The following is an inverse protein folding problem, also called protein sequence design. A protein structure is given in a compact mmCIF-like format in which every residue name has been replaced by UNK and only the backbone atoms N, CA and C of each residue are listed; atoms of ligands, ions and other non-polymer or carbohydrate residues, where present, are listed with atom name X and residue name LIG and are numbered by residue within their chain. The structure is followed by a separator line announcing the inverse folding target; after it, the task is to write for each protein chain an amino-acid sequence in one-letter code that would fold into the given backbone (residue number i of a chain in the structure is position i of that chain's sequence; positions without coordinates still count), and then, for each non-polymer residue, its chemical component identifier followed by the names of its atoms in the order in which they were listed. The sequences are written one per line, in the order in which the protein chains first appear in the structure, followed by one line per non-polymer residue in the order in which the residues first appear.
data_IF_515049354779
#
_entry.id   IF_515049354779
#
_cell.length_a   1.000
_cell.length_b   1.000
_cell.length_c   1.000
_cell.angle_alpha   90.00
_cell.angle_beta   90.00
_cell.angle_gamma   90.00
#
_symmetry.space_group_name_H-M   'P 1'
#
loop_
_entity.id
_entity.type
_entity.pdbx_description
1 polymer ?
#
# COMPACT_ATOMS: atom_id res chain seq x y z
N UNK A 1 13.55 6.71 -2.97
CA UNK A 1 14.83 8.28 -3.28
C UNK A 1 14.59 9.00 -2.56
N UNK A 2 12.97 10.06 -2.58
CA UNK A 2 13.57 11.20 -2.20
C UNK A 2 12.66 11.72 -0.30
N UNK A 3 12.36 9.88 0.14
CA UNK A 3 12.13 10.20 1.51
C UNK A 3 14.12 9.72 2.14
N UNK A 4 14.86 9.15 1.83
CA UNK A 4 15.88 8.61 1.70
C UNK A 4 16.44 10.37 1.71
N UNK A 5 16.45 10.94 0.74
CA UNK A 5 17.23 12.19 0.26
C UNK A 5 17.37 13.27 1.62
N UNK A 6 15.70 13.55 1.95
CA UNK A 6 15.13 13.78 3.00
C UNK A 6 15.43 13.80 4.37
N UNK A 7 15.68 12.44 4.34
CA UNK A 7 15.63 11.80 6.03
C UNK A 7 17.62 11.94 5.89
N UNK A 8 18.47 11.99 4.96
CA UNK A 8 19.80 12.26 5.16
C UNK A 8 19.87 13.58 5.50
N UNK A 9 19.41 14.51 4.92
CA UNK A 9 19.72 15.96 4.86
C UNK A 9 18.95 16.35 6.68
N UNK A 10 18.20 15.50 7.37
CA UNK A 10 17.24 16.04 8.33
C UNK A 10 18.52 15.27 9.09
N UNK A 11 19.12 14.04 9.17
CA UNK A 11 19.88 13.27 9.60
C UNK A 11 21.60 13.74 10.35
N UNK A 12 21.77 14.54 8.68
CA UNK A 12 23.51 14.91 8.82
C UNK A 12 23.85 15.25 10.23
N UNK A 13 22.97 15.79 10.86
CA UNK A 13 24.26 16.06 12.58
C UNK A 13 24.37 15.08 13.39
N UNK A 14 23.35 13.72 12.80
CA UNK A 14 24.16 12.58 13.50
C UNK A 14 24.36 11.22 12.49
N UNK A 15 24.85 11.42 11.69
CA UNK A 15 25.61 11.07 10.11
C UNK A 15 26.00 9.53 11.03
N UNK A 16 27.08 10.12 12.03
CA UNK A 16 27.93 8.56 12.50
C UNK A 16 27.14 7.34 12.82
N UNK A 17 25.69 7.93 13.48
CA UNK A 17 25.24 7.01 14.08
C UNK A 17 23.81 6.48 13.15
N UNK A 18 23.86 6.57 11.90
CA UNK A 18 22.46 6.61 11.37
C UNK A 18 22.89 5.86 10.01
N UNK A 19 22.39 4.60 9.30
CA UNK A 19 22.55 4.19 8.76
C UNK A 19 21.31 4.35 7.81
N UNK A 20 21.23 4.82 6.43
CA UNK A 20 20.44 4.63 5.70
C UNK A 20 20.26 3.46 4.49
N UNK A 21 19.25 2.86 4.79
CA UNK A 21 18.81 1.78 3.52
C UNK A 21 17.58 1.98 2.79
N UNK A 22 18.23 1.99 1.35
CA UNK A 22 16.58 1.84 0.37
C UNK A 22 15.86 0.31 0.45
N UNK A 23 15.39 0.16 1.04
CA UNK A 23 14.46 -1.55 0.71
C UNK A 23 13.58 -1.52 1.32
N UNK A 24 12.86 -2.79 1.26
CA UNK A 24 11.09 -2.72 1.72
C UNK A 24 11.61 -3.65 3.37
N UNK A 25 10.86 -3.19 4.69
CA UNK A 25 10.99 -3.77 5.48
C UNK A 25 11.04 -5.78 5.40
N UNK A 26 9.97 -5.92 4.53
CA UNK A 26 10.09 -7.48 4.09
C UNK A 26 11.23 -8.19 4.30
N UNK A 27 12.52 -7.10 3.52
CA UNK A 27 13.98 -7.71 3.03
C UNK A 27 14.92 -7.66 4.99
N UNK A 28 14.17 -7.56 6.11
CA UNK A 28 14.76 -7.46 7.25
C UNK A 28 16.02 -7.84 7.80
N UNK A 29 16.23 -8.85 7.13
CA UNK A 29 17.11 -10.38 7.64
C UNK A 29 18.50 -10.11 6.46
N UNK A 30 17.89 -9.77 5.57
CA UNK A 30 18.91 -9.57 4.17
C UNK A 30 19.82 -7.76 4.53
N UNK A 31 19.14 -6.85 5.40
CA UNK A 31 19.23 -5.48 5.77
C UNK A 31 20.64 -5.71 6.89
N UNK A 32 20.28 -6.48 7.92
CA UNK A 32 21.17 -6.89 9.16
C UNK A 32 22.06 -7.74 8.98
N UNK A 33 21.63 -8.54 7.76
CA UNK A 33 22.69 -9.35 7.74
C UNK A 33 24.56 -8.71 6.66
N UNK A 34 23.30 -7.68 5.96
CA UNK A 34 24.44 -6.15 4.95
C UNK A 34 24.86 -5.54 6.58
N UNK A 35 24.70 -5.41 7.15
CA UNK A 35 24.59 -4.35 8.44
C UNK A 35 25.78 -5.03 9.00
N UNK A 36 26.12 -6.45 9.15
CA UNK A 36 26.96 -7.39 10.37
C UNK A 36 26.33 -7.16 11.28
N UNK A 37 24.88 -7.42 11.79
CA UNK A 37 24.09 -7.16 13.03
C UNK A 37 23.19 -8.50 12.75
N UNK A 38 23.73 -9.49 13.84
CA UNK A 38 23.20 -10.49 14.11
C UNK A 38 21.68 -10.37 15.02
N UNK A 39 21.61 -9.07 15.15
CA UNK A 39 20.15 -8.57 16.52
C UNK A 39 20.26 -7.22 16.56
N UNK A 40 19.18 -6.60 17.04
CA UNK A 40 18.62 -5.47 17.84
C UNK A 40 18.08 -4.95 19.13
N UNK A 41 18.03 -3.82 19.74
CA UNK A 41 17.23 -3.93 21.38
C UNK A 41 16.00 -3.11 20.82
N UNK A 42 16.04 -2.47 19.73
CA UNK A 42 14.27 -2.17 19.49
C UNK A 42 14.78 -1.98 17.49
N UNK A 43 12.81 -2.47 17.43
CA UNK A 43 12.53 -2.07 15.89
C UNK A 43 11.26 -1.30 16.16
N UNK A 44 10.89 -0.32 15.75
CA UNK A 44 9.57 0.65 14.94
C UNK A 44 9.45 0.23 13.32
N UNK A 45 8.56 -0.21 13.31
CA UNK A 45 7.66 -0.23 12.05
C UNK A 45 5.86 0.91 11.72
N UNK A 46 6.81 1.91 11.08
CA UNK A 46 5.44 2.82 10.15
C UNK A 46 4.55 2.31 9.25
N UNK A 47 3.92 1.05 9.68
CA UNK A 47 2.87 0.64 8.38
C UNK A 47 2.41 2.00 7.21
N UNK A 48 1.93 1.54 6.29
CA UNK A 48 1.29 2.05 5.22
C UNK A 48 1.68 3.20 4.34
N UNK A 49 1.50 4.31 3.50
CA UNK A 49 1.74 5.07 3.33
C UNK A 49 1.64 6.89 3.63
N UNK A 50 2.48 7.71 3.37
CA UNK A 50 3.16 8.17 3.81
C UNK A 50 2.70 9.49 3.56
N UNK A 51 2.37 10.53 4.43
CA UNK A 51 1.63 12.26 3.65
C UNK A 51 2.41 12.67 2.25
N UNK A 52 3.79 12.92 2.15
CA UNK A 52 4.17 13.17 0.92
C UNK A 52 3.17 12.24 -0.53
N UNK A 53 3.40 10.64 -0.60
CA UNK A 53 2.53 10.08 -1.37
C UNK A 53 1.38 10.17 -1.46
N UNK A 54 0.17 10.52 -0.79
CA UNK A 54 -1.20 10.88 -0.63
C UNK A 54 -1.22 12.18 -1.28
N UNK A 55 -0.29 13.28 -1.16
CA UNK A 55 -0.57 14.74 -1.50
C UNK A 55 0.28 14.66 -2.74
N UNK A 56 1.21 14.13 -3.39
CA UNK A 56 1.61 14.10 -4.75
C UNK A 56 0.60 13.52 -5.72
N UNK A 57 -0.16 13.77 -6.34
CA UNK A 57 -1.28 13.27 -7.37
C UNK A 57 -0.55 12.39 -7.75
N UNK A 58 0.30 12.99 -8.81
CA UNK A 58 1.18 11.82 -9.98
C UNK A 58 0.91 10.52 -9.79
N UNK A 59 1.48 9.99 -8.61
CA UNK A 59 1.44 8.70 -7.46
C UNK A 59 0.31 7.90 -7.59
N UNK A 60 -1.13 8.80 -7.90
CA UNK A 60 -2.23 7.84 -8.01
C UNK A 60 -3.37 7.64 -6.86
N UNK A 61 -2.48 7.62 -5.79
CA UNK A 61 -3.46 6.89 -3.88
C UNK A 61 -4.54 7.62 -3.84
N UNK A 62 -4.82 8.79 -4.41
CA UNK A 62 -6.02 9.60 -3.98
C UNK A 62 -6.94 9.43 -5.13
N UNK A 63 -8.29 9.03 -4.30
CA UNK A 63 -9.43 9.06 -5.09
C UNK A 63 -10.19 10.70 -5.41
N UNK A 64 -9.62 11.67 -5.08
CA UNK A 64 -10.08 12.92 -4.86
C UNK A 64 -8.84 14.04 -6.23
N UNK A 65 -8.05 13.71 -6.90
CA UNK A 65 -7.44 14.20 -7.66
C UNK A 65 -7.53 13.55 -8.88
N UNK A 66 -7.49 13.74 -10.52
CA UNK A 66 -7.06 13.02 -11.16
C UNK A 66 -5.69 13.05 -11.56
N UNK A 67 -5.13 11.35 -11.96
CA UNK A 67 -4.14 10.95 -11.53
C UNK A 67 -4.13 9.70 -12.60
N UNK A 68 -2.97 9.18 -13.04
CA UNK A 68 -2.35 7.92 -14.05
C UNK A 68 -2.87 7.13 -12.39
N UNK A 69 -3.35 5.96 -12.68
CA UNK A 69 -3.39 4.30 -11.93
C UNK A 69 -2.19 3.53 -11.83
N UNK A 70 -1.10 4.84 -10.82
CA UNK A 70 0.07 4.00 -10.25
C UNK A 70 0.26 3.32 -9.14
N UNK A 71 -0.16 4.09 -7.69
CA UNK A 71 -0.13 2.90 -6.86
C UNK A 71 0.56 2.41 -6.29
N UNK A 72 2.47 2.54 -6.75
CA UNK A 72 3.42 2.06 -6.45
C UNK A 72 3.77 2.78 -5.14
N UNK A 73 4.46 2.14 -4.12
CA UNK A 73 5.25 3.13 -3.15
C UNK A 73 6.80 2.86 -3.73
N UNK A 74 7.23 2.23 -3.89
CA UNK A 74 8.22 1.72 -4.79
C UNK A 74 7.91 1.99 -6.54
N UNK A 75 8.78 3.49 -7.14
CA UNK A 75 8.43 3.51 -8.67
C UNK A 75 9.37 2.60 -9.23
N UNK A 76 10.29 1.56 -8.62
CA UNK A 76 10.98 0.39 -9.43
C UNK A 76 10.47 -1.05 -9.82
N UNK A 77 9.45 -1.16 -8.95
CA UNK A 77 8.39 -1.94 -9.09
C UNK A 77 7.64 -2.17 -10.27
N UNK A 78 7.24 -3.24 -10.66
CA UNK A 78 6.44 -3.71 -12.08
C UNK A 78 5.06 -3.29 -12.28
N UNK A 79 4.43 -3.96 -11.00
CA UNK A 79 2.63 -3.88 -10.68
C UNK A 79 2.43 -2.39 -10.41
N UNK A 80 1.23 -2.00 -11.25
CA UNK A 80 0.32 -0.85 -11.36
C UNK A 80 -0.77 -1.29 -11.16
N UNK A 81 -1.49 0.09 -10.12
CA UNK A 81 -2.86 -0.24 -9.99
C UNK A 81 -3.81 -0.26 -11.66
N UNK A 82 -3.45 0.59 -12.50
CA UNK A 82 -3.52 0.44 -13.71
C UNK A 82 -3.22 -1.23 -14.60
N UNK A 83 -2.39 -2.12 -14.01
CA UNK A 83 -2.25 -3.35 -14.64
C UNK A 83 -3.26 -4.41 -13.47
N UNK A 84 -3.35 -4.55 -12.48
CA UNK A 84 -4.49 -4.58 -11.31
C UNK A 84 -5.90 -4.60 -12.49
N UNK A 85 -6.17 -3.41 -12.17
CA UNK A 85 -7.38 -3.06 -12.95
C UNK A 85 -8.00 -3.49 -14.65
N UNK A 86 -6.37 -3.29 -14.96
CA UNK A 86 -7.32 -3.43 -16.65
C UNK A 86 -6.66 -5.20 -16.58
N UNK A 87 -5.85 -5.40 -16.42
CA UNK A 87 -5.56 -6.60 -16.56
C UNK A 87 -6.07 -8.22 -15.66
N UNK A 88 -6.18 -8.15 -13.86
CA UNK A 88 -6.62 -8.66 -13.24
C UNK A 88 -7.88 -9.85 -13.58
N UNK A 89 -8.47 -10.94 -13.29
CA UNK A 89 -9.63 -11.91 -13.74
C UNK A 89 -10.37 -11.38 -12.73
N UNK A 90 -11.58 -11.02 -13.26
CA UNK A 90 -12.74 -10.25 -12.24
C UNK A 90 -12.63 -11.36 -10.91
N UNK A 91 -12.79 -12.75 -10.35
CA UNK A 91 -12.59 -13.43 -9.76
C UNK A 91 -11.41 -12.77 -8.61
N UNK A 92 -10.17 -12.23 -9.02
CA UNK A 92 -9.11 -11.73 -7.77
C UNK A 92 -9.43 -10.15 -7.79
N UNK A 93 -10.25 -9.85 -8.91
CA UNK A 93 -10.50 -8.34 -8.72
C UNK A 93 -12.03 -8.35 -7.23
N UNK A 94 -12.39 -9.26 -6.98
CA UNK A 94 -13.88 -9.71 -6.44
C UNK A 94 -13.12 -9.88 -4.57
N UNK A 95 -11.85 -10.64 -5.09
CA UNK A 95 -11.08 -11.23 -3.79
C UNK A 95 -10.29 -10.12 -3.00
N UNK A 96 -9.60 -9.66 -3.97
CA UNK A 96 -8.96 -8.23 -3.50
C UNK A 96 -9.75 -7.13 -2.61
N UNK A 97 -10.46 -6.49 -3.39
CA UNK A 97 -11.95 -6.16 -2.92
C UNK A 97 -12.54 -6.49 -1.79
N UNK A 98 -12.80 -7.76 -1.45
CA UNK A 98 -13.42 -7.97 -0.20
C UNK A 98 -12.27 -8.32 0.70
N UNK A 99 -11.34 -8.99 0.72
CA UNK A 99 -10.46 -9.00 1.72
C UNK A 99 -9.75 -8.07 2.20
N UNK A 100 -9.35 -7.15 0.98
CA UNK A 100 -8.47 -5.97 1.22
C UNK A 100 -9.10 -4.62 1.55
N UNK A 101 -10.39 -4.54 0.69
CA UNK A 101 -11.16 -3.52 1.17
C UNK A 101 -12.37 -3.15 2.08
N UNK A 102 -12.43 -4.49 2.46
CA UNK A 102 -13.51 -4.95 3.66
C UNK A 102 -14.74 -4.60 2.73
N UNK A 103 -14.84 -4.59 0.82
CA UNK A 103 -15.95 -3.68 0.51
C UNK A 103 -17.27 -4.97 0.09
N UNK A 104 -18.00 -4.25 0.99
CA UNK A 104 -19.73 -5.06 0.54
C UNK A 104 -20.26 -5.27 -0.59
N UNK A 105 -19.75 -4.38 -1.34
CA UNK A 105 -19.92 -4.11 -2.86
C UNK A 105 -19.08 -5.39 -3.69
N UNK A 106 -17.79 -6.09 -2.96
CA UNK A 106 -16.74 -6.02 -4.21
C UNK A 106 -17.19 -7.18 -5.42
N UNK A 107 -18.63 -7.79 -5.37
CA UNK A 107 -19.21 -8.23 -6.54
C UNK A 107 -19.39 -7.73 -7.88
N UNK A 108 -20.24 -6.47 -7.10
CA UNK A 108 -20.65 -5.43 -8.16
C UNK A 108 -19.73 -4.37 -8.78
N UNK A 109 -18.60 -4.30 -8.25
CA UNK A 109 -17.69 -3.59 -8.18
C UNK A 109 -16.96 -3.88 -9.18
N UNK A 110 -16.06 -5.04 -9.18
CA UNK A 110 -15.48 -6.21 -9.73
C UNK A 110 -16.33 -6.28 -11.17
N UNK A 111 -17.05 -6.78 -11.00
CA UNK A 111 -17.98 -6.83 -12.61
C UNK A 111 -18.32 -5.37 -13.43
N UNK A 112 -18.02 -4.39 -12.27
CA UNK A 112 -18.42 -3.19 -13.43
C UNK A 112 -17.03 -2.65 -13.88
N UNK A 113 -15.68 -3.03 -13.08
CA UNK A 113 -14.48 -2.54 -13.59
C UNK A 113 -14.13 -3.24 -15.12
N UNK A 114 -14.62 -4.64 -14.89
CA UNK A 114 -14.87 -5.90 -16.16
C UNK A 114 -15.06 -4.90 -17.08
N UNK A 115 -16.51 -4.95 -17.02
CA UNK A 115 -17.43 -4.12 -18.10
C UNK A 115 -16.82 -2.77 -18.63
N UNK A 116 -15.94 -1.93 -18.04
CA UNK A 116 -15.68 -0.61 -18.25
C UNK A 116 -14.31 -0.88 -18.78
N UNK A 117 -13.47 -1.62 -18.41
CA UNK A 117 -12.53 -1.97 -19.41
C UNK A 117 -12.25 -2.53 -20.67
N UNK A 118 -13.62 -3.43 -21.06
CA UNK A 118 -13.63 -4.03 -21.70
C UNK A 118 -14.35 -3.11 -23.23
N UNK A 119 -14.71 -1.75 -22.69
CA UNK A 119 -14.94 -0.86 -23.63
C UNK A 119 -13.52 0.37 -24.14
N UNK A 120 -13.30 0.62 -22.81
CA UNK A 120 -12.23 1.22 -23.01
C UNK A 120 -11.01 0.71 -21.65
N UNK A 121 -9.66 0.75 -21.95
CA UNK A 121 -9.35 1.10 -20.49
C UNK A 121 -9.30 1.80 -19.38
N UNK A 122 -9.14 1.31 -18.44
CA UNK A 122 -9.27 2.75 -17.41
C UNK A 122 -8.34 3.16 -17.32
N UNK A 123 -7.48 4.66 -17.33
CA UNK A 123 -6.27 4.68 -16.87
C UNK A 123 -6.29 5.95 -15.90
N UNK A 124 -7.16 6.41 -15.34
CA UNK A 124 -6.67 7.56 -14.35
C UNK A 124 -7.94 6.98 -13.23
N UNK A 125 -7.32 7.95 -11.89
CA UNK A 125 -7.68 7.71 -10.48
C UNK A 125 -9.51 8.16 -10.79
N UNK A 126 -9.50 9.16 -11.17
CA UNK A 126 -11.29 9.44 -11.59
C UNK A 126 -12.14 8.71 -12.47
N UNK A 127 -11.53 8.44 -13.73
CA UNK A 127 -11.87 7.01 -14.17
C UNK A 127 -12.83 5.70 -13.50
N UNK A 128 -11.49 5.46 -12.45
CA UNK A 128 -11.63 4.22 -11.65
C UNK A 128 -13.32 4.73 -10.40
N UNK A 129 -12.91 5.82 -10.04
CA UNK A 129 -13.58 6.38 -9.48
C UNK A 129 -15.00 6.63 -9.54
N UNK A 130 -15.74 6.93 -11.01
CA UNK A 130 -16.57 6.81 -11.51
C UNK A 130 -17.54 5.59 -11.83
N UNK A 131 -16.27 4.37 -12.73
CA UNK A 131 -16.68 3.03 -12.18
C UNK A 131 -17.09 2.51 -10.77
N UNK A 132 -16.52 2.82 -10.20
CA UNK A 132 -17.04 2.16 -8.88
C UNK A 132 -18.11 2.74 -8.38
N UNK A 133 -18.44 3.95 -8.60
CA UNK A 133 -19.83 4.65 -8.16
C UNK A 133 -20.72 4.20 -8.58
N UNK A 134 -20.77 4.30 -9.96
CA UNK A 134 -22.33 3.29 -10.99
C UNK A 134 -22.21 1.65 -10.68
N UNK A 135 -21.13 1.58 -9.80
CA UNK A 135 -22.08 0.35 -9.08
C UNK A 135 -22.08 0.24 -7.72
N UNK A 136 -22.32 0.86 -7.40
CA UNK A 136 -22.96 0.91 -5.61
C UNK A 136 -24.52 1.63 -5.87
N UNK A 137 -25.12 1.20 -5.10
CA UNK A 137 -26.83 1.34 -4.83
C UNK A 137 -26.51 3.09 -4.11
N UNK A 138 -27.74 3.55 -4.51
CA UNK A 138 -28.01 4.98 -3.89
C UNK A 138 -27.82 5.33 -2.39
N UNK A 139 -28.13 4.43 -1.45
CA UNK A 139 -28.01 4.54 -0.01
C UNK A 139 -26.42 4.09 0.35
N UNK A 140 -25.41 3.32 -0.47
CA UNK A 140 -24.00 3.69 -0.29
C UNK A 140 -23.49 5.02 -0.66
N UNK A 141 -23.42 5.52 -1.72
CA UNK A 141 -23.09 7.15 -2.10
C UNK A 141 -23.30 8.09 -0.61
N UNK A 142 -24.22 7.82 -0.37
CA UNK A 142 -24.99 8.61 0.65
C UNK A 142 -23.83 8.51 2.15
N UNK A 143 -23.14 7.24 2.18
CA UNK A 143 -22.30 7.04 3.43
C UNK A 143 -21.30 8.40 4.13
N UNK A 144 -21.12 8.71 4.80
CA UNK A 144 -20.03 9.62 4.92
C UNK A 144 -18.54 9.58 4.56
N UNK A 145 -18.32 8.34 4.30
CA UNK A 145 -17.14 7.38 3.58
C UNK A 145 -17.41 7.69 1.85
N UNK A 146 -15.95 8.18 1.58
CA UNK A 146 -16.32 8.07 0.06
C UNK A 146 -16.35 6.90 -0.71
N UNK A 147 -17.12 6.64 -1.63
CA UNK A 147 -17.58 5.56 -2.01
C UNK A 147 -16.31 4.57 -3.01
N UNK A 148 -15.01 5.43 -3.63
CA UNK A 148 -14.07 4.66 -3.77
C UNK A 148 -13.22 4.72 -2.33
N UNK A 149 -12.98 4.80 -1.51
CA UNK A 149 -12.18 4.94 -0.44
C UNK A 149 -11.57 2.89 0.04
N UNK A 150 -12.48 2.14 -0.34
CA UNK A 150 -12.05 0.69 0.34
C UNK A 150 -11.92 0.13 -1.07
N UNK A 151 -12.23 0.53 -1.65
CA UNK A 151 -11.63 -0.20 -3.88
C UNK A 151 -9.84 0.52 -3.91
N UNK A 152 -9.61 1.57 -3.39
CA UNK A 152 -8.74 2.22 -3.41
C UNK A 152 -7.52 1.69 -2.34
N UNK A 153 -7.74 1.37 -1.32
CA UNK A 153 -7.03 0.59 -0.74
C UNK A 153 -7.06 -0.73 -0.93
N UNK A 154 -7.72 -1.51 -1.45
CA UNK A 154 -7.39 -2.83 -1.71
C UNK A 154 -6.72 -3.09 -2.73
N UNK A 155 -6.56 -2.02 -4.04
CA UNK A 155 -5.72 -2.08 -5.13
C UNK A 155 -4.33 -1.56 -4.42
N UNK A 156 -4.14 -0.57 -3.68
CA UNK A 156 -2.99 0.07 -2.67
C UNK A 156 -2.61 -1.43 -2.21
N UNK A 157 -3.16 -2.27 -1.45
CA UNK A 157 -2.33 -3.10 -0.62
C UNK A 157 -2.26 -4.74 -1.31
N UNK A 158 -2.98 -4.52 -3.02
CA UNK A 158 -2.42 -5.60 -3.63
C UNK A 158 -1.42 -5.25 -4.69
N UNK A 159 -0.89 -3.92 -4.84
CA UNK A 159 0.13 -3.32 -5.74
C UNK A 159 1.25 -3.59 -5.04
N UNK A 160 0.98 -3.05 -3.11
CA UNK A 160 2.73 -2.99 -2.75
C UNK A 160 2.80 -4.83 -2.06
N UNK A 161 1.74 -5.43 -2.15
CA UNK A 161 1.86 -6.57 -1.10
C UNK A 161 2.41 -6.12 0.31
N UNK A 162 1.26 -5.38 0.33
CA UNK A 162 1.49 -4.51 1.94
C UNK A 162 1.41 -5.59 3.01
N UNK A 163 0.13 -6.80 3.24
CA UNK A 163 -0.27 -7.50 4.44
C UNK A 163 0.92 -8.78 4.23
N UNK A 164 1.11 -9.14 2.78
CA UNK A 164 2.41 -10.02 2.71
C UNK A 164 3.97 -9.84 3.15
N UNK A 165 3.67 -8.54 3.34
CA UNK A 165 5.09 -7.83 3.34
C UNK A 165 4.88 -7.41 5.35
N UNK A 166 3.76 -7.29 5.95
CA UNK A 166 4.00 -7.32 7.35
C UNK A 166 3.78 -8.48 7.49
N UNK A 167 3.78 -9.92 7.05
CA UNK A 167 3.48 -11.26 7.89
C UNK A 167 4.87 -11.78 7.80
N UNK A 168 5.85 -11.27 6.56
CA UNK A 168 6.93 -11.94 6.35
C UNK A 168 8.18 -10.48 7.86
N UNK A 169 7.88 -9.41 7.62
CA UNK A 169 8.67 -8.88 8.65
C UNK A 169 8.38 -9.22 10.29
N UNK A 170 7.51 -9.69 10.49
CA UNK A 170 6.77 -10.01 12.14
C UNK A 170 8.15 -11.33 12.17
N UNK A 171 7.55 -12.32 10.96
CA UNK A 171 8.79 -13.49 11.16
C UNK A 171 10.15 -13.07 10.97
N UNK A 172 10.68 -12.58 10.60
CA UNK A 172 11.81 -12.14 10.50
C UNK A 172 12.10 -11.15 11.55
N UNK A 173 11.66 -10.58 12.20
CA UNK A 173 11.71 -9.32 13.20
C UNK A 173 11.90 -10.21 14.65
N UNK A 174 11.04 -10.95 15.27
CA UNK A 174 11.31 -11.49 16.25
C UNK A 174 12.42 -12.37 16.66
N UNK A 175 13.09 -13.22 15.85
CA UNK A 175 14.31 -13.79 16.25
C UNK A 175 15.60 -12.95 16.17
N UNK A 176 15.24 -11.59 15.39
CA UNK A 176 16.16 -10.75 15.75
C UNK A 176 16.21 -9.67 16.62
N UNK A 177 15.89 -10.05 17.53
CA UNK A 177 15.33 -8.78 18.89
C UNK A 177 16.46 -9.26 19.95
N UNK A 178 17.20 -8.99 20.58
CA UNK A 178 18.00 -9.14 21.73
C UNK A 178 17.12 -9.46 22.73
N UNK A 179 17.92 -10.30 23.69
CA UNK A 179 16.72 -10.74 25.02
C UNK A 179 16.65 -9.07 25.61
N UNK A 180 15.19 -9.23 25.67
CA UNK A 180 14.60 -7.84 26.36
C UNK A 180 14.12 -7.04 25.31
N UNK A 181 14.70 -6.94 24.07
CA UNK A 181 14.28 -6.32 22.90
C UNK A 181 12.96 -5.99 23.36
N UNK A 182 12.52 -4.89 22.24
CA UNK A 182 11.33 -3.89 22.16
C UNK A 182 11.08 -4.56 20.37
N UNK A 183 9.44 -4.50 19.81
CA UNK A 183 9.55 -4.56 18.38
C UNK A 183 7.70 -3.48 18.79
N UNK A 184 7.88 -2.19 18.02
CA UNK A 184 6.77 -1.66 17.71
C UNK A 184 6.11 -1.28 16.35
N UNK A 185 4.83 -1.50 16.26
CA UNK A 185 4.91 -1.55 14.86
C UNK A 185 3.16 -0.18 14.91
N UNK A 186 3.20 0.73 14.25
CA UNK A 186 2.02 1.61 14.03
C UNK A 186 1.01 1.54 12.83
N UNK A 187 -0.25 0.75 13.32
CA UNK A 187 -0.82 0.28 11.98
C UNK A 187 -1.76 1.27 11.93
N UNK A 188 -2.76 1.53 10.21
CA UNK A 188 -3.85 2.09 9.94
C UNK A 188 -4.77 1.81 9.78
N UNK A 189 -4.97 0.70 9.39
CA UNK A 189 -6.25 0.19 9.41
C UNK A 189 -6.38 -1.41 10.20
N UNK A 190 -7.33 -1.97 10.32
CA UNK A 190 -7.67 -3.70 11.08
C UNK A 190 -7.07 -4.80 10.26
N UNK A 191 -6.78 -4.55 9.12
CA UNK A 191 -6.04 -5.59 8.55
C UNK A 191 -4.45 -5.56 8.40
N UNK A 192 -3.94 -4.69 9.16
CA UNK A 192 -2.45 -4.81 9.58
C UNK A 192 -2.25 -5.36 11.06
N UNK A 193 -3.78 -5.25 11.90
CA UNK A 193 -3.36 -5.59 13.51
C UNK A 193 -4.16 -7.04 13.66
N UNK A 194 -4.32 -7.93 12.15
CA UNK A 194 -5.07 -8.66 12.85
C UNK A 194 -3.70 -9.64 12.13
#
# INVERSE_FOLDING_TARGET
QAALDAAEERLAPWRERVTLVHSNFCALDAILDGLGLDGVDGMLFDLGVSSPQLDDASRGFSYRRDAPLDMRMDQTDTLTARAVVNEWPQEELRRILWQYGEERYAPAVAGAIVRARDKRPIETTLELVEVVKGAMPPAALREKQHPAKRTFQAIRIAVNDELGSVDRMVWEAVPRLNPGGRLAVISFHSLEDR
#
